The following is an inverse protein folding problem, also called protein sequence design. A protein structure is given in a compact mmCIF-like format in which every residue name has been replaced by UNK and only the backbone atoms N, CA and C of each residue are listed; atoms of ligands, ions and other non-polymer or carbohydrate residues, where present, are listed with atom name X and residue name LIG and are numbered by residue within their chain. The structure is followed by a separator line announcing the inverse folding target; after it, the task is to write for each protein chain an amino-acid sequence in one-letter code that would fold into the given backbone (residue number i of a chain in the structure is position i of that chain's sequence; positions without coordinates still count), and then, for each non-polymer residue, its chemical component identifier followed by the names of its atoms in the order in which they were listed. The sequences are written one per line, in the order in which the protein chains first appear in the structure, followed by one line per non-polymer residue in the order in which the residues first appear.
data_IF_789529434871
#
_entry.id   IF_789529434871
#
_cell.length_a   1.000
_cell.length_b   1.000
_cell.length_c   1.000
_cell.angle_alpha   90.00
_cell.angle_beta   90.00
_cell.angle_gamma   90.00
#
_symmetry.space_group_name_H-M   'P 1'
#
loop_
_entity.id
_entity.type
_entity.pdbx_description
1 polymer ?
#
# COMPACT_ATOMS: atom_id res chain seq x y z
N UNK A 1 9.61 28.25 -12.49
CA UNK A 1 8.86 26.96 -12.28
C UNK A 1 9.10 26.12 -10.82
N UNK A 2 10.27 25.38 -11.33
CA UNK A 2 10.97 24.37 -10.68
C UNK A 2 12.08 25.38 -9.17
N UNK A 3 12.46 26.58 -9.59
CA UNK A 3 12.93 27.55 -8.39
C UNK A 3 11.83 27.72 -7.34
N UNK A 4 10.22 27.96 -8.00
CA UNK A 4 9.76 28.15 -7.14
C UNK A 4 9.34 27.31 -5.86
N UNK A 5 9.35 25.78 -6.81
CA UNK A 5 8.89 24.51 -6.19
C UNK A 5 9.84 24.65 -4.85
N UNK A 6 11.16 24.33 -5.44
CA UNK A 6 12.25 24.20 -4.49
C UNK A 6 11.91 24.88 -3.25
N UNK A 7 12.21 26.01 -3.34
CA UNK A 7 11.89 27.28 -2.03
C UNK A 7 10.71 26.72 -1.09
N UNK A 8 9.24 26.33 -1.37
CA UNK A 8 8.11 26.10 -1.30
C UNK A 8 8.56 24.76 -0.25
N UNK A 9 9.40 24.23 -1.19
CA UNK A 9 9.41 22.45 0.11
C UNK A 9 10.55 22.71 1.12
N UNK A 10 11.35 23.50 0.98
CA UNK A 10 12.63 23.96 1.85
C UNK A 10 11.65 24.69 3.02
N UNK A 11 10.40 25.48 2.62
CA UNK A 11 10.06 26.22 3.96
C UNK A 11 8.44 24.78 4.93
N UNK A 12 8.49 24.24 4.13
CA UNK A 12 7.63 22.83 4.37
C UNK A 12 8.65 21.69 5.68
N UNK A 13 10.02 22.05 5.45
CA UNK A 13 10.56 21.34 6.76
C UNK A 13 11.70 20.57 6.49
N UNK A 14 12.68 20.28 7.35
CA UNK A 14 14.08 19.30 6.61
C UNK A 14 13.49 17.73 6.22
N UNK A 15 12.52 17.52 6.63
CA UNK A 15 12.37 16.14 6.11
C UNK A 15 11.64 16.13 5.08
N UNK A 16 11.04 16.76 4.95
CA UNK A 16 9.83 16.88 3.47
C UNK A 16 11.07 17.53 2.53
N UNK A 17 11.92 18.90 2.83
CA UNK A 17 12.93 18.91 1.87
C UNK A 17 13.83 17.93 1.51
N UNK A 18 14.41 16.94 2.63
CA UNK A 18 15.09 15.91 1.97
C UNK A 18 15.04 14.95 1.49
N UNK A 19 13.69 14.53 1.45
CA UNK A 19 12.62 13.38 0.67
C UNK A 19 12.86 13.58 -0.80
N UNK A 20 12.20 14.99 -0.55
CA UNK A 20 12.11 15.68 -2.54
C UNK A 20 13.60 15.98 -2.59
N UNK A 21 14.67 16.35 -2.12
CA UNK A 21 16.42 16.14 -2.50
C UNK A 21 16.62 15.17 -3.26
N UNK A 22 16.19 14.23 -2.57
CA UNK A 22 16.49 12.56 -2.58
C UNK A 22 16.10 11.86 -3.95
N UNK A 23 15.09 12.51 -4.25
CA UNK A 23 14.54 11.57 -5.69
C UNK A 23 14.94 12.01 -7.14
N UNK A 24 14.71 11.14 -7.58
CA UNK A 24 15.45 11.35 -9.80
C UNK A 24 14.45 12.79 -9.71
N UNK A 25 15.30 12.96 -10.77
CA UNK A 25 14.54 14.17 -11.52
C UNK A 25 13.31 13.97 -11.99
N UNK A 26 13.33 12.04 -12.83
CA UNK A 26 12.17 12.30 -13.42
C UNK A 26 10.49 11.73 -12.72
N UNK A 27 11.35 11.32 -11.32
CA UNK A 27 9.89 11.00 -10.72
C UNK A 27 9.63 12.81 -10.01
N UNK A 28 10.44 13.88 -9.52
CA UNK A 28 10.30 14.78 -8.79
C UNK A 28 9.22 15.51 -10.46
N UNK A 29 9.57 15.07 -11.81
CA UNK A 29 8.80 15.75 -13.02
C UNK A 29 7.49 15.17 -12.95
N UNK A 30 7.31 14.01 -12.39
CA UNK A 30 5.91 13.01 -12.09
C UNK A 30 5.21 14.22 -10.91
N UNK A 31 5.66 14.71 -10.06
CA UNK A 31 5.06 15.22 -9.38
C UNK A 31 4.24 16.56 -9.69
N UNK A 32 5.54 17.31 -10.40
CA UNK A 32 5.30 18.71 -11.30
C UNK A 32 3.94 18.73 -12.08
N UNK A 33 4.02 18.04 -12.60
CA UNK A 33 2.73 17.30 -13.59
C UNK A 33 1.65 17.19 -12.93
N UNK A 34 1.44 16.48 -12.03
CA UNK A 34 0.02 15.97 -11.09
C UNK A 34 0.01 17.58 -10.59
N UNK A 35 1.21 18.46 -9.98
CA UNK A 35 0.44 19.12 -9.84
C UNK A 35 -0.01 20.60 -10.49
N UNK A 36 0.57 19.94 -11.64
CA UNK A 36 -0.23 21.26 -12.94
C UNK A 36 -1.54 20.17 -13.88
N UNK A 37 -2.22 19.28 -13.05
CA UNK A 37 -3.06 18.62 -13.17
C UNK A 37 -2.78 17.97 -14.77
N UNK A 38 -1.74 17.68 -15.07
CA UNK A 38 -0.99 17.13 -16.87
C UNK A 38 -0.64 15.57 -16.55
N UNK A 39 -1.54 14.88 -16.61
CA UNK A 39 -0.92 12.61 -16.11
C UNK A 39 -0.36 12.49 -17.39
N UNK A 40 0.44 13.10 -17.96
CA UNK A 40 1.09 12.83 -19.28
C UNK A 40 1.79 11.26 -19.00
N UNK A 41 1.79 10.25 -19.87
CA UNK A 41 2.83 9.21 -19.59
C UNK A 41 4.09 9.17 -19.33
N UNK A 42 4.69 9.62 -18.32
CA UNK A 42 5.91 9.73 -17.57
C UNK A 42 6.11 8.11 -17.63
N UNK A 43 7.48 7.47 -17.35
CA UNK A 43 7.74 6.04 -17.05
C UNK A 43 7.82 6.07 -15.30
N UNK A 44 6.79 5.26 -14.79
CA UNK A 44 6.92 4.95 -13.48
C UNK A 44 7.49 3.40 -13.35
N UNK A 45 8.28 3.09 -12.40
CA UNK A 45 9.05 2.08 -12.32
C UNK A 45 8.79 2.11 -10.53
N UNK A 46 9.67 0.37 -9.77
CA UNK A 46 9.46 0.54 -8.49
C UNK A 46 9.99 1.63 -7.61
N UNK A 47 11.43 2.38 -8.12
CA UNK A 47 12.24 3.01 -7.94
C UNK A 47 11.14 4.79 -7.55
N UNK A 48 10.25 4.89 -8.36
CA UNK A 48 9.58 5.90 -8.54
C UNK A 48 8.74 5.58 -7.45
N UNK A 49 7.77 4.81 -7.69
CA UNK A 49 7.18 4.28 -5.89
C UNK A 49 7.77 4.24 -4.77
N UNK A 50 8.40 3.84 -4.23
CA UNK A 50 9.48 3.90 -3.63
C UNK A 50 10.32 5.66 -2.95
N UNK A 51 10.36 6.27 -4.15
CA UNK A 51 10.67 7.71 -3.85
C UNK A 51 8.99 8.74 -3.37
N UNK A 52 8.21 8.08 -4.15
CA UNK A 52 6.94 9.09 -3.88
C UNK A 52 6.00 7.85 -2.78
N UNK A 53 6.31 7.09 -2.12
CA UNK A 53 5.93 6.87 -0.84
C UNK A 53 6.98 7.57 0.60
N UNK A 54 8.06 7.64 0.07
CA UNK A 54 8.69 8.19 1.47
C UNK A 54 8.66 9.80 1.36
N UNK A 55 7.90 10.27 0.17
CA UNK A 55 7.90 11.54 0.06
C UNK A 55 6.22 11.97 0.63
N UNK A 56 5.41 11.21 0.09
CA UNK A 56 3.96 11.10 0.96
C UNK A 56 4.01 11.20 2.29
N UNK A 57 4.78 10.09 2.82
CA UNK A 57 4.99 10.26 3.50
C UNK A 57 5.37 10.93 4.78
N UNK A 58 6.82 11.80 4.67
CA UNK A 58 7.13 12.93 4.98
C UNK A 58 5.90 14.22 5.26
N UNK A 59 5.48 14.29 4.04
CA UNK A 59 4.49 14.98 3.82
C UNK A 59 3.03 15.03 4.37
N UNK A 60 2.74 13.65 5.15
CA UNK A 60 1.86 13.52 6.12
C UNK A 60 2.35 13.80 7.27
N UNK A 61 3.40 13.03 8.04
CA UNK A 61 3.81 13.68 9.27
C UNK A 61 3.64 15.03 9.54
N UNK A 62 4.67 15.63 8.25
CA UNK A 62 4.45 17.13 8.94
C UNK A 62 3.26 17.72 8.69
N UNK A 63 1.49 17.24 8.31
CA UNK A 63 0.60 17.38 8.06
C UNK A 63 0.18 17.64 9.45
N UNK A 64 0.37 16.41 9.98
CA UNK A 64 -0.04 16.35 11.47
C UNK A 64 0.70 16.82 12.75
N UNK A 65 1.74 17.37 12.41
CA UNK A 65 3.24 18.43 12.93
C UNK A 65 2.65 19.70 13.26
N UNK A 66 2.14 19.83 12.35
CA UNK A 66 1.64 21.46 11.52
C UNK A 66 1.13 22.26 12.71
N UNK A 67 0.89 21.99 13.76
CA UNK A 67 0.25 23.00 14.94
C UNK A 67 1.05 24.01 15.33
N UNK A 68 0.87 25.15 14.26
CA UNK A 68 1.26 26.47 14.46
C UNK A 68 2.32 26.96 14.15
N UNK A 69 3.20 26.40 13.38
CA UNK A 69 4.69 26.44 12.36
C UNK A 69 4.19 26.80 10.73
N UNK A 70 3.25 26.75 10.31
CA UNK A 70 3.26 26.90 8.68
C UNK A 70 1.82 27.81 9.10
N UNK A 71 1.69 29.13 8.08
CA UNK A 71 0.37 29.62 7.75
C UNK A 71 -0.66 28.73 6.76
N UNK A 72 -1.49 29.54 6.15
CA UNK A 72 -2.72 28.72 5.53
C UNK A 72 -2.31 28.27 3.87
N UNK A 73 -1.27 29.15 3.87
CA UNK A 73 -0.97 28.65 2.17
C UNK A 73 -0.08 27.79 2.24
N UNK A 74 1.05 27.58 3.12
CA UNK A 74 1.65 26.67 2.97
C UNK A 74 1.06 25.68 3.43
N UNK A 75 0.39 25.44 4.26
CA UNK A 75 -0.16 24.25 4.76
C UNK A 75 -1.74 23.61 3.57
N UNK A 76 -1.81 24.34 2.88
CA UNK A 76 -2.61 24.36 1.88
C UNK A 76 -1.45 24.01 -0.01
N UNK A 77 -0.51 24.18 0.01
CA UNK A 77 0.55 23.91 -0.75
C UNK A 77 1.35 22.53 -0.23
N UNK A 78 1.22 22.19 0.66
CA UNK A 78 1.91 20.87 1.68
C UNK A 78 0.52 19.71 1.03
N UNK A 79 -0.36 20.32 1.56
CA UNK A 79 -1.83 19.04 1.08
C UNK A 79 -1.72 18.96 -0.33
N UNK A 80 -2.04 19.78 -1.29
CA UNK A 80 -1.89 20.05 -2.76
C UNK A 80 -1.04 18.98 -3.06
N UNK A 81 0.23 19.50 -2.47
CA UNK A 81 1.34 18.18 -3.05
C UNK A 81 1.66 16.47 -2.79
N UNK A 82 0.55 16.33 -1.79
CA UNK A 82 0.32 15.35 -0.85
C UNK A 82 -0.46 14.30 -1.77
N UNK A 83 -1.53 15.70 -2.26
CA UNK A 83 -2.79 14.40 -3.13
C UNK A 83 -2.04 14.44 -4.12
N UNK A 84 -0.96 15.41 -4.76
CA UNK A 84 -0.71 14.69 -6.17
C UNK A 84 -0.01 13.54 -5.73
N UNK A 85 0.64 13.47 -5.19
CA UNK A 85 1.51 11.82 -4.53
C UNK A 85 0.61 11.01 -4.54
N UNK A 86 -0.48 11.24 -3.57
CA UNK A 86 -1.07 9.99 -3.81
C UNK A 86 -1.76 9.47 -4.69
N UNK A 87 -2.42 10.48 -5.62
CA UNK A 87 -3.15 10.17 -7.09
C UNK A 87 -1.98 9.69 -7.83
N UNK A 88 -0.99 9.75 -7.82
CA UNK A 88 -0.07 9.28 -8.88
C UNK A 88 0.41 7.75 -8.08
N UNK A 89 0.10 7.25 -6.64
CA UNK A 89 0.55 6.57 -6.41
C UNK A 89 -1.34 5.05 -6.47
N UNK A 90 -2.18 6.15 -6.30
CA UNK A 90 -3.39 5.41 -6.92
C UNK A 90 -3.46 4.63 -7.91
N UNK A 91 -3.03 5.52 -8.80
CA UNK A 91 -3.00 5.02 -10.25
C UNK A 91 -1.68 4.16 -10.71
N UNK A 92 -0.52 4.12 -10.80
CA UNK A 92 0.00 3.51 -10.71
C UNK A 92 0.76 2.18 -9.97
N UNK A 93 0.63 2.12 -8.54
CA UNK A 93 1.36 1.68 -7.73
C UNK A 93 1.01 0.47 -7.07
N UNK A 94 1.82 -0.81 -7.07
CA UNK A 94 1.86 -2.29 -6.76
C UNK A 94 2.40 -2.81 -5.92
N UNK A 95 2.78 -2.32 -4.57
CA UNK A 95 3.33 -2.72 -3.66
C UNK A 95 2.48 -2.80 -2.80
N UNK A 96 2.43 -3.35 -1.09
CA UNK A 96 1.39 -3.30 -0.11
C UNK A 96 2.23 -1.68 0.45
N UNK A 97 3.53 -1.48 0.98
CA UNK A 97 3.74 -0.28 1.33
C UNK A 97 2.85 0.77 1.03
N UNK A 98 2.89 1.06 -0.34
CA UNK A 98 2.09 1.98 -1.13
C UNK A 98 0.21 2.15 -0.81
N UNK A 99 -0.09 0.83 -0.82
CA UNK A 99 -1.28 0.62 -0.68
C UNK A 99 -1.71 1.06 0.93
N UNK A 100 -0.83 0.64 1.90
CA UNK A 100 -0.70 0.36 3.72
C UNK A 100 -1.32 2.30 3.67
N UNK A 101 0.07 3.05 2.60
CA UNK A 101 -0.07 4.42 3.01
C UNK A 101 -1.74 5.15 2.16
N UNK A 102 -1.77 4.98 1.57
CA UNK A 102 -2.91 5.39 0.82
C UNK A 102 -4.13 4.77 1.31
N UNK A 103 -4.12 3.42 2.24
CA UNK A 103 -5.35 3.15 2.95
C UNK A 103 -5.34 4.18 4.40
N UNK A 104 -4.14 3.88 4.55
CA UNK A 104 -4.22 4.64 5.93
C UNK A 104 -4.30 6.18 6.45
N UNK A 105 -4.19 6.99 4.91
CA UNK A 105 -4.25 8.06 4.57
C UNK A 105 -5.94 8.15 4.79
N UNK A 106 -6.49 7.32 3.77
CA UNK A 106 -8.54 7.52 3.47
C UNK A 106 -9.06 7.17 4.95
N UNK A 107 -8.34 6.64 5.54
CA UNK A 107 -8.86 6.64 7.16
C UNK A 107 -9.03 7.71 7.69
N UNK A 108 -7.66 8.40 7.84
CA UNK A 108 -7.61 9.60 8.55
C UNK A 108 -8.49 10.54 8.23
N UNK A 109 -8.46 10.89 6.83
CA UNK A 109 -9.44 11.55 6.41
C UNK A 109 -11.00 11.18 6.43
N UNK A 110 -11.44 9.84 6.63
CA UNK A 110 -12.71 9.22 6.73
C UNK A 110 -13.07 9.22 5.94
N UNK A 111 -12.57 9.08 4.43
CA UNK A 111 -13.05 8.88 2.93
C UNK A 111 -13.40 7.60 3.17
N UNK A 112 -14.17 6.50 3.30
CA UNK A 112 -14.77 5.76 3.53
C UNK A 112 -15.01 4.98 2.06
N UNK A 113 -15.05 6.09 1.22
CA UNK A 113 -15.51 5.83 -0.40
C UNK A 113 -14.43 5.06 -0.99
N UNK A 114 -13.15 6.03 -0.78
CA UNK A 114 -11.21 5.96 -1.20
C UNK A 114 -10.95 4.39 -0.32
N UNK A 115 -11.50 4.21 1.19
CA UNK A 115 -11.17 2.81 1.50
C UNK A 115 -11.84 1.88 0.39
N UNK A 116 -13.06 1.66 0.40
CA UNK A 116 -13.33 0.94 -0.49
C UNK A 116 -12.99 0.37 -2.02
N UNK A 117 -12.85 2.03 -3.13
CA UNK A 117 -12.18 1.75 -3.89
C UNK A 117 -10.80 1.04 -3.64
N UNK A 118 -9.79 1.50 -2.59
CA UNK A 118 -8.45 0.71 -2.25
C UNK A 118 -8.72 -1.01 -2.31
N UNK A 119 -9.49 -1.21 -1.61
CA UNK A 119 -10.18 -2.37 -1.12
C UNK A 119 -10.52 -3.44 -2.27
N UNK A 120 -11.39 -2.79 -3.15
CA UNK A 120 -12.45 -3.68 -4.63
C UNK A 120 -10.94 -3.34 -5.18
N UNK A 121 -9.69 -2.95 -5.52
CA UNK A 121 -9.08 -2.86 -6.51
C UNK A 121 -7.63 -4.22 -6.41
N UNK A 122 -7.69 -4.43 -4.73
CA UNK A 122 -6.68 -4.86 -4.15
C UNK A 122 -5.75 -6.66 -5.29
N UNK A 123 -6.88 -7.40 -5.21
CA UNK A 123 -6.75 -8.59 -6.00
C UNK A 123 -6.22 -8.19 -7.60
N UNK A 124 -6.50 -7.19 -8.56
CA UNK A 124 -6.16 -6.95 -9.09
C UNK A 124 -5.08 -6.24 -9.60
N UNK A 125 -4.86 -5.46 -8.35
CA UNK A 125 -3.32 -4.91 -8.80
C UNK A 125 -2.06 -4.99 -7.86
N UNK A 126 -2.16 -6.31 -7.19
CA UNK A 126 -0.85 -6.68 -6.46
C UNK A 126 -0.99 -7.97 -6.62
N UNK A 127 0.20 -8.14 -6.67
CA UNK A 127 0.56 -9.81 -5.97
C UNK A 127 -0.22 -10.60 -4.91
N UNK A 128 -0.21 -11.97 -5.20
CA UNK A 128 -0.70 -12.33 -3.82
C UNK A 128 0.44 -12.22 -2.83
N UNK A 129 1.54 -12.08 -3.04
CA UNK A 129 2.77 -12.06 -1.83
C UNK A 129 2.58 -11.06 -1.38
N UNK A 130 2.22 -9.62 -2.16
CA UNK A 130 2.25 -7.93 -1.94
C UNK A 130 0.83 -8.22 -0.72
N UNK A 131 0.10 -9.03 -0.94
CA UNK A 131 -1.35 -9.16 -0.67
C UNK A 131 -0.87 -10.27 1.16
N UNK A 132 0.06 -10.71 1.02
CA UNK A 132 0.64 -11.45 2.33
C UNK A 132 1.28 -10.84 3.01
N UNK A 133 1.92 -9.42 2.76
CA UNK A 133 2.56 -8.83 3.24
C UNK A 133 1.84 -7.39 4.08
N UNK A 134 0.81 -7.52 3.45
CA UNK A 134 -0.75 -6.56 3.97
C UNK A 134 -1.09 -7.64 4.99
N UNK A 135 -1.37 -9.07 5.07
CA UNK A 135 -1.81 -9.83 6.08
C UNK A 135 -1.01 -9.95 7.22
N UNK A 136 0.21 -9.61 7.13
CA UNK A 136 0.99 -9.54 8.47
C UNK A 136 1.44 -7.88 8.43
N UNK A 137 0.48 -7.20 8.40
CA UNK A 137 0.59 -5.52 8.66
C UNK A 137 -0.14 -5.33 10.20
N UNK A 138 0.92 -4.53 10.94
CA UNK A 138 0.11 -4.00 12.35
C UNK A 138 -1.09 -3.51 12.32
N UNK A 139 -1.65 -3.12 11.77
CA UNK A 139 -2.97 -2.57 11.28
C UNK A 139 -3.95 -3.24 11.07
N UNK A 140 -4.63 -3.58 12.04
CA UNK A 140 -6.02 -4.69 12.27
C UNK A 140 -7.06 -4.65 10.78
N UNK A 141 -7.17 -3.08 10.48
CA UNK A 141 -8.46 -3.09 9.20
C UNK A 141 -7.49 -3.32 7.91
N UNK A 142 -6.21 -3.35 7.57
CA UNK A 142 -5.47 -3.77 7.01
C UNK A 142 -5.35 -4.91 6.68
N UNK A 143 -4.83 -5.76 7.57
CA UNK A 143 -4.99 -7.19 7.76
C UNK A 143 -6.29 -7.92 7.55
N UNK A 144 -7.26 -7.13 8.24
CA UNK A 144 -8.48 -7.96 7.96
C UNK A 144 -9.08 -7.91 6.31
N UNK A 145 -8.74 -6.95 5.88
CA UNK A 145 -9.15 -6.59 4.15
C UNK A 145 -8.18 -7.66 3.07
N UNK A 146 -7.02 -8.18 3.75
CA UNK A 146 -5.97 -8.81 2.86
C UNK A 146 -6.21 -9.95 3.08
N UNK A 147 -6.19 -10.61 4.56
CA UNK A 147 -7.10 -11.99 4.52
C UNK A 147 -8.53 -12.10 3.66
N UNK A 148 -9.63 -11.03 3.73
CA UNK A 148 -10.56 -11.37 2.97
C UNK A 148 -10.41 -11.71 1.54
N UNK A 149 -9.35 -10.86 1.12
CA UNK A 149 -9.02 -10.53 -0.43
C UNK A 149 -8.59 -12.26 -0.41
N UNK A 150 -7.72 -12.93 0.25
CA UNK A 150 -6.68 -13.67 -0.01
C UNK A 150 -7.69 -14.89 0.30
N UNK A 151 -8.96 -14.91 0.78
CA UNK A 151 -9.92 -16.17 0.63
C UNK A 151 -10.77 -16.08 -0.36
N UNK A 152 -10.93 -14.74 -0.59
CA UNK A 152 -11.57 -14.77 -2.75
C UNK A 152 -10.13 -15.08 -3.34
N UNK A 153 -9.02 -15.41 -3.61
CA UNK A 153 -8.45 -15.88 -4.45
C UNK A 153 -8.66 -16.91 -4.75
N UNK A 154 -8.01 -18.06 -6.11
CA UNK A 154 -8.34 -19.42 -5.82
C UNK A 154 -7.87 -20.36 -5.22
N UNK A 155 -8.42 -21.18 -4.83
CA UNK A 155 -7.26 -22.15 -3.89
C UNK A 155 -6.52 -22.43 -4.70
N UNK A 156 -5.78 -22.93 -5.65
CA UNK A 156 -5.04 -23.29 -6.26
C UNK A 156 -3.63 -22.22 -6.30
N UNK A 157 -3.41 -20.91 -6.29
CA UNK A 157 -3.28 -20.10 -5.70
C UNK A 157 -2.78 -19.90 -4.48
N UNK A 158 -3.83 -20.25 -3.39
CA UNK A 158 -3.46 -20.16 -1.88
C UNK A 158 -2.23 -21.48 -2.01
N UNK A 159 -2.99 -22.33 -2.39
CA UNK A 159 -1.58 -23.42 -2.50
C UNK A 159 -0.19 -23.49 -3.30
N UNK A 160 -0.42 -22.94 -4.20
CA UNK A 160 1.15 -22.31 -4.64
C UNK A 160 1.83 -21.43 -3.55
N UNK A 161 1.41 -20.47 -2.42
CA UNK A 161 2.41 -19.58 -1.70
C UNK A 161 2.60 -20.78 -0.61
N UNK A 162 1.97 -21.71 -0.35
CA UNK A 162 2.08 -22.40 0.78
C UNK A 162 3.86 -23.11 0.80
N UNK A 163 4.53 -22.89 -0.78
CA UNK A 163 5.42 -23.46 -0.72
C UNK A 163 6.75 -21.99 -0.43
N UNK A 164 6.40 -20.91 -0.59
CA UNK A 164 7.09 -19.76 0.71
C UNK A 164 7.03 -19.81 1.65
N UNK A 165 8.15 -20.35 2.74
CA UNK A 165 7.98 -19.94 4.38
C UNK A 165 7.57 -19.06 4.80
N UNK A 166 7.98 -17.74 3.85
CA UNK A 166 7.06 -16.72 4.75
C UNK A 166 5.52 -16.57 4.54
N UNK A 167 5.07 -16.75 3.31
CA UNK A 167 3.80 -17.02 3.04
C UNK A 167 2.88 -17.69 3.08
N UNK A 168 3.43 -18.97 3.66
CA UNK A 168 2.71 -20.39 4.18
C UNK A 168 1.80 -19.87 5.10
N UNK A 169 2.14 -19.17 6.31
CA UNK A 169 1.60 -19.33 7.50
C UNK A 169 0.23 -18.56 7.00
N UNK A 170 0.29 -17.21 6.20
CA UNK A 170 -0.67 -16.59 5.70
C UNK A 170 -1.92 -17.61 4.92
N UNK A 171 -1.25 -18.08 3.78
CA UNK A 171 -1.87 -18.89 2.65
C UNK A 171 -2.72 -19.66 3.84
N UNK A 172 -2.09 -20.69 4.56
CA UNK A 172 -2.74 -21.35 5.36
C UNK A 172 -4.22 -21.14 6.50
N UNK A 173 -4.40 -19.81 6.60
CA UNK A 173 -5.45 -18.78 7.56
C UNK A 173 -6.09 -18.91 6.82
N UNK A 174 -5.49 -18.12 5.39
CA UNK A 174 -6.72 -17.83 3.65
C UNK A 174 -7.60 -19.39 3.78
N UNK A 175 -6.70 -20.27 3.71
CA UNK A 175 -7.74 -21.58 3.14
C UNK A 175 -8.11 -21.85 4.35
N UNK A 176 -7.99 -21.54 5.10
CA UNK A 176 -8.72 -21.79 6.38
C UNK A 176 -9.72 -21.23 6.88
N UNK A 177 -10.35 -20.01 6.51
CA UNK A 177 -11.16 -19.00 6.24
C UNK A 177 -12.41 -19.20 4.81
N UNK A 178 -11.29 -19.54 3.88
CA UNK A 178 -12.26 -20.50 2.48
C UNK A 178 -13.20 -21.71 2.86
N UNK A 179 -12.55 -22.54 3.45
CA UNK A 179 -13.29 -23.77 3.99
C UNK A 179 -13.86 -24.11 4.94
N UNK A 180 -14.19 -22.58 6.11
CA UNK A 180 -15.07 -22.63 7.09
C UNK A 180 -15.82 -21.28 6.78
N UNK A 181 -15.55 -20.14 6.21
CA UNK A 181 -16.43 -19.16 6.17
C UNK A 181 -17.10 -19.16 4.80
N UNK A 182 -16.29 -19.23 3.51
CA UNK A 182 -16.94 -19.15 2.67
C UNK A 182 -17.18 -20.96 2.28
N UNK A 183 -17.15 -22.20 2.67
CA UNK A 183 -17.72 -23.43 2.67
C UNK A 183 -17.11 -24.17 1.35
N UNK A 184 -15.66 -23.61 1.02
CA UNK A 184 -14.75 -24.25 0.00
C UNK A 184 -14.65 -25.74 0.29
N UNK A 185 -15.23 -26.46 -0.35
CA UNK A 185 -14.73 -28.33 -0.13
C UNK A 185 -13.20 -28.71 -0.39
N UNK A 186 -12.74 -27.30 -1.49
CA UNK A 186 -11.38 -28.04 -2.04
C UNK A 186 -9.92 -27.71 -0.62
N UNK A 187 -10.60 -26.09 -0.67
CA UNK A 187 -10.12 -25.71 0.50
C UNK A 187 -9.69 -26.72 1.51
N UNK A 188 -10.72 -27.31 2.19
CA UNK A 188 -11.20 -27.78 2.93
C UNK A 188 -10.38 -29.58 2.97
N UNK A 189 -10.25 -29.68 1.87
CA UNK A 189 -9.60 -30.95 1.40
C UNK A 189 -7.79 -30.68 1.60
N UNK A 190 -7.45 -29.68 0.89
CA UNK A 190 -6.14 -28.84 1.53
C UNK A 190 -5.45 -28.89 2.52
N UNK A 191 -6.46 -28.57 3.64
CA UNK A 191 -6.45 -28.39 4.61
C UNK A 191 -5.88 -29.83 5.72
N UNK A 192 -6.76 -30.61 5.50
CA UNK A 192 -6.80 -31.58 6.21
C UNK A 192 -5.35 -33.02 5.73
N UNK A 193 -5.02 -32.60 4.00
CA UNK A 193 -3.90 -33.08 4.11
C UNK A 193 -2.51 -32.66 4.52
N UNK A 194 -2.46 -31.54 4.52
CA UNK A 194 -1.67 -30.79 5.17
C UNK A 194 -1.44 -31.11 7.19
N UNK A 195 -2.44 -31.19 7.44
CA UNK A 195 -2.68 -31.35 9.08
C UNK A 195 -2.32 -33.15 8.72
N UNK A 196 -2.54 -34.05 8.10
CA UNK A 196 -2.30 -35.48 8.24
C UNK A 196 -0.48 -35.35 7.77
N UNK A 197 -0.22 -34.32 7.26
CA UNK A 197 1.33 -34.20 6.66
C UNK A 197 2.12 -33.74 7.87
N UNK A 198 1.79 -32.63 8.50
CA UNK A 198 2.55 -32.28 9.96
C UNK A 198 2.55 -33.58 11.11
N UNK A 199 0.93 -34.28 11.61
CA UNK A 199 1.39 -35.44 12.40
C UNK A 199 2.33 -36.62 11.37
N UNK A 200 2.59 -36.63 10.78
CA UNK A 200 3.60 -37.98 10.25
C UNK A 200 4.77 -37.20 10.40
N UNK A 201 5.22 -35.90 10.02
CA UNK A 201 6.68 -35.70 10.46
C UNK A 201 6.76 -35.15 12.13
N UNK A 202 5.76 -35.28 13.30
CA UNK A 202 6.17 -34.92 14.85
C UNK A 202 5.95 -36.85 15.02
N UNK A 203 5.65 -37.78 14.34
CA UNK A 203 6.04 -39.24 14.94
C UNK A 203 7.03 -40.09 14.53
N UNK A 204 8.45 -39.06 13.78
CA UNK A 204 9.69 -39.36 12.84
C UNK A 204 11.08 -39.15 13.70
#
# INVERSE_FOLDING_TARGET
MEKSLNKTIEEFGERVASAWQGMRPTTKRLVERALQTSLTAIPYDARAEWELCRLLAALEDRAKEAKGNLNAEQIEALMRMADACAAILHTQARSAESFELLFTRALRAKDFKKVDELADSLLTRLALSEISELARSNNVMIRAIAFETLAQAPTSALVQLLNDPVDAGVARIALYIQAEEYGSEEARWVIEAIEEAAEVELDS
#
